data_IF_821721490841
#
_entry.id   IF_821721490841
#
_cell.length_a   1.000
_cell.length_b   1.000
_cell.length_c   1.000
_cell.angle_alpha   90.00
_cell.angle_beta   90.00
_cell.angle_gamma   90.00
#
_symmetry.space_group_name_H-M   'P 1'
#
loop_
_entity.id
_entity.type
_entity.pdbx_description
1 polymer ?
#
# COMPACT_ATOMS: atom_id res chain seq x y z
N UNK A 1 -39.32 26.30 -32.51
CA UNK A 1 -38.51 26.39 -33.50
C UNK A 1 -37.38 24.96 -33.14
N UNK A 2 -37.72 24.20 -33.40
CA UNK A 2 -37.81 23.05 -35.05
C UNK A 2 -36.16 22.90 -35.94
N UNK A 3 -35.96 22.32 -35.99
CA UNK A 3 -35.18 21.52 -36.98
C UNK A 3 -33.85 20.71 -36.31
N UNK A 4 -33.34 19.44 -36.83
CA UNK A 4 -34.09 19.06 -38.04
C UNK A 4 -32.82 17.80 -37.88
N UNK A 5 -33.15 16.38 -37.72
CA UNK A 5 -32.52 15.14 -37.42
C UNK A 5 -32.65 14.54 -39.11
N UNK A 6 -31.97 13.80 -39.63
CA UNK A 6 -31.71 12.93 -40.56
C UNK A 6 -31.78 11.55 -40.28
N UNK A 7 -32.55 10.75 -40.06
CA UNK A 7 -32.15 9.11 -40.25
C UNK A 7 -31.71 8.88 -41.51
N UNK A 8 -30.51 7.98 -41.79
CA UNK A 8 -30.61 7.05 -43.06
C UNK A 8 -30.83 5.87 -42.67
N UNK A 9 -31.92 5.23 -42.71
CA UNK A 9 -32.04 3.71 -43.12
C UNK A 9 -32.19 3.94 -44.92
N UNK A 10 -31.07 2.30 -44.87
CA UNK A 10 -30.74 1.73 -45.90
C UNK A 10 -30.94 0.11 -46.12
N UNK A 11 -31.96 -0.56 -45.98
CA UNK A 11 -32.29 -1.73 -45.89
C UNK A 11 -31.87 -2.03 -47.64
N UNK A 12 -31.16 -2.89 -48.19
CA UNK A 12 -31.68 -3.62 -49.02
C UNK A 12 -31.26 -5.19 -49.21
N UNK A 13 -32.33 -5.89 -49.15
CA UNK A 13 -32.50 -7.09 -49.43
C UNK A 13 -32.38 -7.66 -51.21
N UNK A 14 -31.87 -9.04 -51.40
CA UNK A 14 -32.19 -9.55 -52.82
C UNK A 14 -30.77 -9.98 -53.44
N UNK A 15 -30.70 -11.06 -53.32
CA UNK A 15 -30.14 -11.87 -54.97
C UNK A 15 -29.79 -13.20 -54.80
N UNK A 16 -30.60 -14.33 -54.76
CA UNK A 16 -29.87 -15.27 -55.04
C UNK A 16 -30.22 -15.84 -56.33
N UNK A 17 -29.00 -15.90 -56.65
CA UNK A 17 -28.99 -16.97 -58.22
C UNK A 17 -27.10 -18.00 -58.61
N UNK A 18 -28.04 -19.09 -58.20
CA UNK A 18 -26.89 -20.12 -58.98
C UNK A 18 -26.63 -19.57 -60.24
N UNK A 19 -24.85 -19.59 -60.14
CA UNK A 19 -23.97 -20.25 -61.46
C UNK A 19 -23.06 -20.86 -61.18
N UNK A 20 -22.90 -22.28 -61.42
CA UNK A 20 -22.32 -23.20 -62.12
C UNK A 20 -20.58 -23.66 -61.77
N UNK A 21 -20.73 -24.35 -61.56
CA UNK A 21 -19.89 -25.63 -61.37
C UNK A 21 -18.94 -25.29 -62.48
N UNK A 22 -17.50 -25.21 -62.81
CA UNK A 22 -16.34 -25.20 -63.69
C UNK A 22 -15.82 -24.44 -63.69
N UNK A 23 -14.54 -24.04 -63.04
CA UNK A 23 -13.07 -24.16 -63.28
C UNK A 23 -11.93 -24.56 -61.73
N UNK A 24 -12.29 -25.81 -61.70
CA UNK A 24 -11.44 -26.44 -61.11
C UNK A 24 -9.87 -27.00 -62.20
N UNK A 25 -9.03 -25.60 -62.39
CA UNK A 25 -7.82 -25.94 -62.63
C UNK A 25 -6.80 -24.62 -62.34
N UNK A 26 -6.03 -24.53 -61.79
CA UNK A 26 -4.61 -24.15 -62.26
C UNK A 26 -4.26 -22.49 -61.09
N UNK A 27 -4.20 -22.32 -59.59
CA UNK A 27 -3.49 -21.77 -59.52
C UNK A 27 -3.11 -22.26 -57.77
N UNK A 28 -2.65 -23.16 -57.68
CA UNK A 28 -1.37 -23.47 -56.71
C UNK A 28 -0.25 -22.45 -57.08
N UNK A 29 -0.34 -21.33 -57.46
CA UNK A 29 0.82 -20.31 -57.24
C UNK A 29 1.08 -20.29 -55.75
N UNK A 30 2.13 -20.93 -55.51
CA UNK A 30 2.41 -20.55 -53.96
C UNK A 30 2.20 -19.34 -53.45
N UNK A 31 1.18 -18.77 -52.63
CA UNK A 31 1.83 -18.13 -51.67
C UNK A 31 2.91 -18.72 -50.65
N UNK A 32 3.76 -18.23 -51.23
CA UNK A 32 4.92 -17.90 -50.51
C UNK A 32 4.99 -17.19 -49.36
N UNK A 33 4.79 -17.62 -48.08
CA UNK A 33 4.51 -16.29 -46.69
C UNK A 33 6.20 -16.22 -46.53
N UNK A 34 6.36 -15.28 -46.97
CA UNK A 34 7.27 -14.23 -47.10
C UNK A 34 7.78 -14.27 -45.74
N UNK A 35 8.12 -14.90 -44.87
CA UNK A 35 8.83 -14.56 -43.15
C UNK A 35 9.60 -13.50 -43.59
N UNK A 36 8.59 -12.54 -43.71
CA UNK A 36 8.80 -11.05 -43.04
C UNK A 36 10.27 -11.08 -41.95
N UNK A 37 11.27 -11.64 -41.89
CA UNK A 37 12.09 -11.36 -41.34
C UNK A 37 12.40 -10.11 -40.44
N UNK A 38 11.54 -10.04 -39.46
CA UNK A 38 11.72 -8.63 -38.62
C UNK A 38 13.49 -8.29 -38.90
N UNK A 39 13.62 -6.80 -39.02
CA UNK A 39 14.49 -6.52 -39.39
C UNK A 39 14.83 -6.61 -37.75
N UNK A 40 16.39 -6.54 -37.67
CA UNK A 40 16.87 -6.56 -36.26
C UNK A 40 16.62 -5.61 -35.46
N UNK A 41 16.37 -4.51 -36.38
CA UNK A 41 16.35 -2.92 -35.05
C UNK A 41 14.73 -3.00 -34.35
N UNK A 42 13.82 -3.94 -34.92
CA UNK A 42 12.41 -4.07 -34.51
C UNK A 42 12.76 -4.77 -33.43
N UNK A 43 13.84 -5.62 -33.01
CA UNK A 43 14.28 -6.13 -32.04
C UNK A 43 15.14 -5.57 -31.07
N UNK A 44 15.70 -4.49 -31.29
CA UNK A 44 16.31 -3.68 -30.41
C UNK A 44 15.63 -2.69 -30.38
N UNK A 45 15.16 -1.52 -30.93
CA UNK A 45 14.45 -0.65 -30.53
C UNK A 45 13.99 -0.48 -28.86
N UNK A 46 13.01 -1.28 -29.13
CA UNK A 46 12.38 -1.36 -27.38
C UNK A 46 13.30 -1.29 -26.51
N UNK A 47 14.42 -2.19 -26.51
CA UNK A 47 15.54 -2.18 -25.48
C UNK A 47 16.25 -0.95 -25.19
N UNK A 48 16.47 -0.29 -26.18
CA UNK A 48 17.20 1.39 -26.51
C UNK A 48 16.12 2.38 -25.50
N UNK A 49 14.73 2.14 -25.97
CA UNK A 49 13.93 3.06 -25.15
C UNK A 49 13.82 2.90 -23.58
N UNK A 50 14.14 1.48 -23.58
CA UNK A 50 14.12 1.17 -21.87
C UNK A 50 15.43 1.50 -21.51
N UNK A 51 16.60 1.29 -21.83
CA UNK A 51 17.92 1.56 -21.36
C UNK A 51 17.84 2.91 -20.46
N UNK A 52 17.47 4.11 -20.90
CA UNK A 52 17.63 4.81 -20.09
C UNK A 52 16.88 4.98 -18.48
N UNK A 53 15.65 3.86 -18.20
CA UNK A 53 14.68 3.63 -17.55
C UNK A 53 15.65 2.41 -16.45
N UNK A 54 16.37 1.48 -17.30
CA UNK A 54 16.70 0.36 -16.58
C UNK A 54 18.23 0.71 -16.10
N UNK A 55 19.09 1.85 -17.10
CA UNK A 55 20.44 2.09 -15.82
C UNK A 55 19.96 3.10 -14.80
N UNK A 56 18.68 3.82 -14.81
CA UNK A 56 18.14 4.56 -13.27
C UNK A 56 18.15 3.37 -12.59
N UNK A 57 17.43 2.38 -12.91
CA UNK A 57 16.96 1.93 -11.70
C UNK A 57 18.02 0.65 -11.32
N UNK A 58 18.89 0.37 -11.95
CA UNK A 58 20.38 -0.37 -11.62
C UNK A 58 21.37 0.35 -10.83
N UNK A 59 21.03 1.97 -11.07
CA UNK A 59 22.08 2.87 -10.77
C UNK A 59 21.51 3.17 -9.16
N UNK A 60 20.55 3.27 -8.94
CA UNK A 60 19.55 3.97 -7.98
C UNK A 60 18.72 3.36 -7.23
N UNK A 61 18.60 1.48 -7.78
CA UNK A 61 18.04 1.12 -6.73
C UNK A 61 19.06 -0.03 -6.75
N UNK A 62 19.06 -0.82 -7.41
CA UNK A 62 20.14 -2.40 -7.69
C UNK A 62 21.32 -2.05 -6.75
N UNK A 63 22.08 -1.50 -7.50
CA UNK A 63 23.25 -1.00 -6.60
C UNK A 63 22.78 -0.55 -5.27
N UNK A 64 22.55 0.51 -4.78
CA UNK A 64 22.31 0.47 -3.04
C UNK A 64 22.26 -0.85 -2.12
N UNK A 65 21.31 -1.21 -3.14
CA UNK A 65 20.62 -2.96 -2.18
C UNK A 65 21.83 -3.87 -2.51
N UNK A 66 22.67 -4.04 -3.05
CA UNK A 66 23.76 -4.98 -3.45
C UNK A 66 24.51 -4.08 -2.55
N UNK A 67 24.78 -2.90 -2.58
CA UNK A 67 25.88 -2.50 -1.51
C UNK A 67 25.63 -2.14 -0.38
N UNK A 68 24.28 -2.36 0.39
CA UNK A 68 23.67 -2.91 1.89
C UNK A 68 24.18 -3.68 2.01
N UNK A 69 23.62 -4.71 0.99
CA UNK A 69 23.99 -6.97 1.33
C UNK A 69 25.50 -6.76 1.30
N UNK A 70 26.54 -6.08 1.09
CA UNK A 70 27.89 -6.13 0.78
C UNK A 70 28.31 -5.43 1.99
N UNK A 71 27.65 -4.26 2.78
CA UNK A 71 28.16 -3.52 4.15
C UNK A 71 27.88 -4.61 5.39
N UNK A 72 26.75 -4.95 5.37
CA UNK A 72 26.37 -6.01 6.21
C UNK A 72 27.88 -7.05 6.50
N UNK A 73 28.55 -7.19 5.85
CA UNK A 73 30.12 -8.04 6.19
C UNK A 73 31.31 -8.08 6.38
N UNK A 74 30.80 -6.36 6.87
CA UNK A 74 32.43 -5.84 7.48
C UNK A 74 31.53 -5.08 8.72
N UNK A 75 32.86 -4.83 9.18
CA UNK A 75 32.71 -3.39 10.22
C UNK A 75 33.46 -2.67 9.95
N UNK A 76 33.14 -1.46 10.30
CA UNK A 76 33.76 0.03 10.55
C UNK A 76 34.55 0.31 11.31
N UNK A 77 36.02 0.49 11.63
CA UNK A 77 36.99 0.48 12.18
C UNK A 77 37.33 2.37 12.41
N UNK A 78 37.19 2.96 13.40
CA UNK A 78 36.98 4.42 14.16
C UNK A 78 38.52 4.96 13.26
N UNK A 79 39.89 4.23 13.03
CA UNK A 79 41.00 4.85 12.35
C UNK A 79 41.75 3.43 11.63
N UNK A 80 40.64 2.65 10.96
CA UNK A 80 41.47 1.95 9.73
C UNK A 80 40.41 1.33 8.88
N UNK A 81 41.07 0.67 8.09
CA UNK A 81 39.64 -0.25 6.99
C UNK A 81 38.90 -0.94 7.31
N UNK A 82 37.80 -0.97 6.48
CA UNK A 82 36.44 -1.76 6.89
C UNK A 82 37.29 -3.28 7.52
N UNK A 83 36.82 -3.89 8.29
CA UNK A 83 37.23 -5.87 8.78
C UNK A 83 36.20 -6.15 8.15
N UNK A 84 36.74 -7.27 7.18
CA UNK A 84 35.42 -8.30 6.85
C UNK A 84 34.96 -9.24 8.06
N UNK A 85 34.20 -8.96 8.56
CA UNK A 85 33.50 -10.41 9.46
C UNK A 85 32.32 -11.14 9.77
N UNK A 86 32.75 -11.33 8.63
CA UNK A 86 31.59 -12.50 7.61
C UNK A 86 29.95 -11.87 8.66
N UNK A 87 29.06 -13.24 9.05
CA UNK A 87 28.44 -12.90 9.77
C UNK A 87 27.89 -12.18 11.05
N UNK A 88 28.83 -12.15 11.84
CA UNK A 88 29.09 -11.38 13.30
C UNK A 88 28.24 -10.05 13.58
N UNK A 89 27.96 -9.22 12.22
CA UNK A 89 26.98 -8.38 12.53
C UNK A 89 25.76 -9.27 12.77
N UNK A 90 24.97 -10.27 12.12
CA UNK A 90 23.92 -10.66 12.01
C UNK A 90 23.65 -11.45 13.81
N UNK A 91 24.93 -11.84 14.25
CA UNK A 91 24.72 -12.31 15.43
C UNK A 91 24.39 -11.32 16.64
N UNK A 92 25.56 -10.46 15.98
CA UNK A 92 25.65 -9.05 17.43
C UNK A 92 24.03 -8.53 17.30
N UNK A 93 23.08 -8.67 15.98
CA UNK A 93 21.56 -7.96 16.00
C UNK A 93 21.00 -9.23 16.63
N UNK A 94 21.06 -10.14 16.66
CA UNK A 94 20.05 -11.34 17.18
C UNK A 94 20.16 -11.70 18.44
N UNK A 95 22.06 -10.83 19.36
CA UNK A 95 21.65 -10.93 20.42
C UNK A 95 21.28 -9.36 21.41
N UNK A 96 21.05 -8.25 20.65
CA UNK A 96 21.18 -7.29 20.66
C UNK A 96 19.11 -7.26 21.15
N UNK A 97 19.20 -6.75 22.77
CA UNK A 97 17.66 -6.93 23.00
C UNK A 97 17.06 -5.44 22.65
N UNK A 98 17.67 -4.60 21.95
CA UNK A 98 16.52 -3.25 21.83
C UNK A 98 16.36 -3.73 20.16
N UNK A 99 16.85 -4.80 19.28
CA UNK A 99 16.39 -5.28 17.88
C UNK A 99 14.97 -5.48 18.63
N UNK A 100 15.03 -6.78 19.66
CA UNK A 100 14.00 -7.29 19.93
C UNK A 100 12.64 -6.80 20.36
N UNK A 101 12.78 -5.29 21.48
CA UNK A 101 11.71 -4.77 21.49
C UNK A 101 11.28 -4.04 20.40
N UNK A 102 12.18 -3.59 19.73
CA UNK A 102 11.79 -2.83 18.53
C UNK A 102 10.82 -3.53 17.70
N UNK A 103 11.00 -4.67 17.37
CA UNK A 103 10.57 -5.94 16.11
C UNK A 103 8.95 -6.28 16.86
N UNK A 104 9.14 -6.53 18.55
CA UNK A 104 8.09 -6.05 18.97
C UNK A 104 6.79 -5.08 19.14
N UNK A 105 7.44 -4.04 18.86
CA UNK A 105 6.81 -2.65 18.95
C UNK A 105 6.33 -2.57 16.92
N UNK A 106 6.90 -3.05 16.30
CA UNK A 106 7.02 -3.02 14.98
C UNK A 106 5.04 -3.92 14.66
N UNK A 107 5.45 -5.02 15.38
CA UNK A 107 4.18 -5.94 15.65
C UNK A 107 2.96 -5.45 16.47
N UNK A 108 3.38 -4.63 17.03
CA UNK A 108 2.09 -4.62 17.90
C UNK A 108 1.09 -3.05 17.00
N UNK A 109 2.45 -2.22 16.79
CA UNK A 109 1.64 -1.03 15.41
C UNK A 109 0.86 -1.49 14.36
N UNK A 110 1.62 -2.47 13.54
CA UNK A 110 1.36 -3.24 12.41
C UNK A 110 -0.16 -3.67 12.79
N UNK A 111 -0.49 -4.36 13.89
CA UNK A 111 -1.63 -5.05 14.49
C UNK A 111 -2.99 -4.27 14.79
N UNK A 112 -2.28 -2.95 15.53
CA UNK A 112 -2.63 -1.91 15.59
C UNK A 112 -3.69 -0.94 14.55
N UNK A 113 -2.60 -0.79 13.44
CA UNK A 113 -3.08 0.08 12.41
C UNK A 113 -3.82 -1.01 11.13
N UNK A 114 -3.28 -2.18 10.92
CA UNK A 114 -3.80 -2.65 9.56
C UNK A 114 -5.27 -2.56 9.90
N UNK A 115 -5.63 -3.69 10.91
CA UNK A 115 -6.60 -4.34 10.49
C UNK A 115 -7.76 -2.91 10.81
N UNK A 116 -7.57 -2.31 12.08
CA UNK A 116 -8.72 -1.02 12.24
C UNK A 116 -8.18 0.13 11.09
N UNK A 117 -7.36 0.35 10.26
CA UNK A 117 -7.55 1.49 8.94
C UNK A 117 -8.31 0.58 8.18
N UNK A 118 -7.99 -0.57 7.58
CA UNK A 118 -8.79 -1.60 7.05
C UNK A 118 -10.61 -0.81 7.19
N UNK A 119 -10.66 -1.76 8.56
CA UNK A 119 -12.53 -2.17 8.64
C UNK A 119 -12.85 -0.32 8.51
N UNK A 120 -12.21 0.84 9.31
CA UNK A 120 -12.45 2.43 9.49
C UNK A 120 -12.59 2.50 7.60
N UNK A 121 -12.00 2.09 6.94
CA UNK A 121 -11.61 2.63 5.39
C UNK A 121 -12.89 1.90 5.13
N UNK A 122 -13.20 0.56 5.16
CA UNK A 122 -14.57 0.38 4.77
C UNK A 122 -15.57 0.77 4.81
N UNK A 123 -15.75 0.79 6.13
CA UNK A 123 -16.82 1.46 6.77
C UNK A 123 -17.18 3.02 6.24
N UNK A 124 -16.32 3.65 6.43
CA UNK A 124 -16.22 4.95 5.83
C UNK A 124 -16.51 5.04 4.33
N UNK A 125 -15.74 4.18 3.37
CA UNK A 125 -16.27 3.76 2.19
C UNK A 125 -18.14 3.59 1.78
N UNK A 126 -18.52 2.90 2.63
CA UNK A 126 -19.87 1.87 2.50
C UNK A 126 -20.87 3.10 2.85
N UNK A 127 -20.53 3.81 3.64
CA UNK A 127 -21.23 5.00 4.25
C UNK A 127 -21.30 5.89 3.34
N UNK A 128 -20.38 6.76 2.66
CA UNK A 128 -20.33 7.78 1.69
C UNK A 128 -20.66 6.93 0.06
N UNK A 129 -20.33 5.95 0.05
CA UNK A 129 -21.53 5.41 -1.44
C UNK A 129 -22.73 5.29 -1.53
N UNK A 130 -23.47 5.52 -0.20
CA UNK A 130 -24.96 5.99 0.02
C UNK A 130 -25.24 7.03 -0.74
N UNK A 131 -26.41 7.53 -1.03
CA UNK A 131 -27.19 8.59 -2.00
C UNK A 131 -27.28 9.62 -0.88
N UNK A 132 -26.58 10.01 0.09
CA UNK A 132 -26.17 11.06 0.69
C UNK A 132 -26.12 12.67 0.25
N UNK A 133 -26.69 13.79 0.72
CA UNK A 133 -27.10 15.17 0.50
C UNK A 133 -25.41 15.33 0.95
N UNK A 134 -24.84 16.30 -0.05
CA UNK A 134 -23.44 16.45 0.39
C UNK A 134 -22.20 15.72 0.23
N UNK A 135 -22.41 14.38 -0.24
CA UNK A 135 -21.38 13.26 -0.30
C UNK A 135 -19.75 13.73 -0.91
N UNK A 136 -20.06 14.41 -1.73
CA UNK A 136 -18.69 15.44 -2.42
C UNK A 136 -18.01 15.72 -0.88
N UNK A 137 -18.41 16.74 0.06
CA UNK A 137 -17.71 16.95 1.13
C UNK A 137 -17.34 16.20 2.37
N UNK A 138 -18.12 15.34 2.73
CA UNK A 138 -17.53 14.10 3.82
C UNK A 138 -16.94 13.36 3.09
N UNK A 139 -16.68 12.92 1.48
CA UNK A 139 -15.14 12.36 0.65
C UNK A 139 -14.32 13.22 0.98
N UNK A 140 -14.22 14.78 0.76
CA UNK A 140 -13.28 15.79 0.81
C UNK A 140 -12.77 15.68 2.65
N UNK A 141 -13.61 15.90 3.08
CA UNK A 141 -13.24 15.62 4.72
C UNK A 141 -12.14 14.63 5.40
N UNK A 142 -12.80 13.48 4.90
CA UNK A 142 -12.39 12.22 5.12
C UNK A 142 -11.14 11.85 4.14
N UNK A 143 -10.62 12.48 3.25
CA UNK A 143 -9.84 12.59 2.14
C UNK A 143 -8.28 13.20 2.86
N UNK A 144 -9.44 14.69 3.45
CA UNK A 144 -8.02 15.58 3.54
C UNK A 144 -6.95 15.12 4.89
N UNK A 145 -6.78 14.39 5.76
CA UNK A 145 -5.82 13.93 6.58
C UNK A 145 -4.86 13.19 5.70
N UNK A 146 -5.02 13.25 4.42
CA UNK A 146 -4.40 11.76 3.82
C UNK A 146 -3.39 13.25 3.01
N UNK A 147 -3.93 14.10 2.44
CA UNK A 147 -3.29 15.17 1.91
C UNK A 147 -1.84 15.78 2.52
N UNK A 148 -2.49 15.80 3.54
CA UNK A 148 -1.30 17.22 4.74
C UNK A 148 -0.04 16.26 4.57
N UNK A 149 1.23 16.67 4.68
CA UNK A 149 2.41 15.72 4.76
C UNK A 149 2.58 15.13 6.56
N UNK A 150 3.31 13.91 6.51
CA UNK A 150 3.19 13.64 7.91
C UNK A 150 4.09 14.14 8.98
N UNK A 151 4.88 14.92 8.49
CA UNK A 151 5.00 15.93 9.77
C UNK A 151 3.82 17.00 10.24
N UNK A 152 3.95 17.44 9.20
CA UNK A 152 2.60 18.37 9.82
C UNK A 152 1.83 18.02 10.28
N UNK A 153 1.11 16.50 10.14
CA UNK A 153 0.26 15.45 10.86
C UNK A 153 0.56 15.21 12.15
N UNK A 154 2.32 15.06 12.09
CA UNK A 154 2.63 14.84 13.64
C UNK A 154 3.04 16.11 14.63
N UNK A 155 2.35 17.21 13.97
CA UNK A 155 2.37 18.32 15.10
C UNK A 155 1.43 18.56 15.77
N UNK A 156 0.68 18.43 14.34
CA UNK A 156 -1.02 18.49 15.03
C UNK A 156 -1.56 17.76 16.38
N UNK A 157 -0.86 16.40 16.05
CA UNK A 157 -1.26 15.22 16.73
C UNK A 157 -0.29 15.40 18.25
N UNK A 158 0.57 16.25 17.94
CA UNK A 158 1.83 16.55 19.22
C UNK A 158 0.80 17.94 20.05
N UNK A 159 0.73 18.83 19.49
CA UNK A 159 -0.29 19.64 20.55
C UNK A 159 -1.45 19.07 20.92
N UNK A 160 -2.08 18.07 20.51
CA UNK A 160 -3.41 17.24 20.58
C UNK A 160 -3.07 16.64 22.22
N UNK A 161 -1.94 16.05 21.62
CA UNK A 161 -0.84 14.66 22.77
C UNK A 161 -0.92 16.17 24.18
N UNK A 162 -0.19 17.25 24.14
CA UNK A 162 0.16 18.26 24.82
C UNK A 162 -0.31 18.14 26.15
N UNK A 163 -0.15 17.70 27.61
CA UNK A 163 -0.61 17.42 28.51
C UNK A 163 -0.58 18.97 29.28
N UNK A 164 -1.53 18.63 29.75
CA UNK A 164 -2.53 20.38 30.40
C UNK A 164 -3.25 21.14 29.00
N UNK A 165 -2.56 21.15 28.42
CA UNK A 165 -3.42 21.86 27.08
C UNK A 165 -3.69 21.23 25.91
N UNK A 166 -3.63 19.96 25.96
CA UNK A 166 -4.11 19.27 24.33
C UNK A 166 -5.03 19.37 24.55
N UNK A 167 -6.16 19.05 23.63
CA UNK A 167 -7.25 18.75 23.04
C UNK A 167 -7.90 17.14 24.05
N UNK A 168 -6.71 16.60 24.17
CA UNK A 168 -7.09 15.26 24.80
C UNK A 168 -7.58 15.72 26.47
N UNK A 169 -6.42 16.25 27.06
CA UNK A 169 -6.78 16.53 28.47
C UNK A 169 -7.64 17.50 28.52
N UNK A 170 -7.82 18.66 28.00
CA UNK A 170 -9.41 19.25 27.88
C UNK A 170 -10.36 18.45 28.45
N UNK A 171 -10.69 17.61 27.64
CA UNK A 171 -11.60 16.67 27.18
C UNK A 171 -11.75 15.79 28.72
N UNK A 172 -10.88 15.53 29.14
CA UNK A 172 -10.57 14.67 30.34
C UNK A 172 -10.85 15.07 31.68
N UNK A 173 -10.41 16.82 30.95
CA UNK A 173 -10.93 17.72 32.23
C UNK A 173 -12.16 18.12 32.35
N UNK A 174 -13.57 17.93 31.45
CA UNK A 174 -14.64 17.80 31.52
C UNK A 174 -15.46 16.63 32.42
N UNK A 175 -15.00 15.59 32.42
CA UNK A 175 -14.73 14.99 33.19
C UNK A 175 -14.28 14.58 34.65
N UNK A 176 -13.91 15.59 35.06
CA UNK A 176 -12.79 15.19 36.20
C UNK A 176 -11.90 14.46 36.17
N UNK A 177 -11.27 14.15 35.25
CA UNK A 177 -10.07 13.65 35.62
C UNK A 177 -8.55 14.41 35.20
N UNK A 178 -7.34 13.43 36.19
CA UNK A 178 -6.68 14.33 35.84
C UNK A 178 -6.13 14.58 34.36
N UNK A 179 -5.10 15.54 34.44
CA UNK A 179 -3.65 15.71 33.14
C UNK A 179 -3.39 14.36 32.96
N UNK A 180 -2.66 14.11 31.74
CA UNK A 180 -2.06 12.81 31.21
C UNK A 180 -0.83 12.92 30.62
N UNK A 181 0.30 12.48 30.51
CA UNK A 181 1.21 12.52 29.80
C UNK A 181 1.34 11.51 28.30
N UNK A 182 0.62 11.55 27.54
CA UNK A 182 -0.19 10.77 26.64
C UNK A 182 1.61 10.08 25.72
N UNK A 183 2.54 10.84 25.64
CA UNK A 183 3.45 10.62 24.93
C UNK A 183 5.05 10.22 25.30
N UNK A 184 4.76 10.64 26.76
CA UNK A 184 5.57 10.08 28.22
C UNK A 184 5.46 9.22 28.56
N UNK A 185 4.32 8.99 28.90
CA UNK A 185 3.95 7.45 29.12
C UNK A 185 4.57 5.97 28.30
N UNK A 186 5.08 4.71 28.70
CA UNK A 186 5.36 3.76 28.42
C UNK A 186 4.07 2.69 27.80
N UNK A 187 2.77 3.10 28.57
CA UNK A 187 1.86 2.19 28.14
C UNK A 187 0.75 2.94 27.06
N UNK A 188 1.03 4.14 27.21
CA UNK A 188 0.30 5.12 26.01
C UNK A 188 0.75 5.46 24.53
N UNK A 189 2.00 5.57 24.71
CA UNK A 189 2.43 6.40 23.13
C UNK A 189 2.30 5.54 22.38
N UNK A 190 2.56 4.29 22.11
CA UNK A 190 2.36 3.15 20.94
C UNK A 190 0.79 3.24 20.45
N UNK A 191 -0.51 3.10 21.96
CA UNK A 191 -1.66 3.41 21.34
C UNK A 191 -2.21 5.31 20.23
N UNK A 192 -1.07 5.66 21.14
CA UNK A 192 -1.14 7.77 20.80
C UNK A 192 -0.83 7.42 19.06
N UNK A 193 0.16 7.06 18.37
CA UNK A 193 0.90 6.60 17.62
C UNK A 193 -0.21 6.10 16.77
N UNK A 194 -0.49 4.47 16.95
CA UNK A 194 -1.56 4.12 16.17
C UNK A 194 -3.16 4.99 15.80
N UNK A 195 -3.22 5.55 16.82
CA UNK A 195 -4.78 6.27 16.55
C UNK A 195 -4.27 7.50 15.23
N UNK A 196 -2.88 7.99 15.81
CA UNK A 196 -2.83 9.15 15.06
C UNK A 196 -2.70 8.70 13.10
N UNK A 197 -2.27 7.66 12.87
CA UNK A 197 -1.75 7.08 11.81
C UNK A 197 -3.18 5.82 11.40
N UNK A 198 -4.09 5.15 11.88
CA UNK A 198 -5.25 4.98 11.33
C UNK A 198 -6.46 6.00 11.09
N UNK A 199 -5.93 7.17 11.41
CA UNK A 199 -6.71 8.92 11.21
C UNK A 199 -6.41 9.20 9.92
N UNK A 200 -4.86 9.31 9.78
CA UNK A 200 -4.32 9.85 8.20
C UNK A 200 -4.99 8.42 7.27
N UNK A 201 -4.12 7.23 7.54
CA UNK A 201 -4.66 6.38 6.54
C UNK A 201 -5.35 5.44 6.19
N UNK A 202 -6.84 5.80 6.94
CA UNK A 202 -8.06 5.06 6.39
C UNK A 202 -9.35 5.90 5.20
N UNK A 203 -8.57 6.89 5.28
CA UNK A 203 -9.14 8.28 4.11
C UNK A 203 -8.67 7.96 2.82
N UNK A 204 -7.14 7.47 2.60
CA UNK A 204 -6.56 7.14 1.54
C UNK A 204 -7.14 5.52 1.21
N UNK A 205 -7.05 4.44 2.05
CA UNK A 205 -7.77 3.23 1.73
C UNK A 205 -9.15 3.26 1.43
N UNK A 206 -10.14 4.08 2.50
CA UNK A 206 -11.68 4.43 1.90
C UNK A 206 -11.65 4.84 0.36
N UNK A 207 -11.05 5.55 -0.45
CA UNK A 207 -11.41 5.70 -1.77
C UNK A 207 -10.88 4.24 -2.92
N UNK A 208 -9.88 3.27 -2.61
CA UNK A 208 -10.01 2.13 -3.28
C UNK A 208 -11.34 1.64 -2.65
N UNK A 209 -11.54 1.19 -1.84
CA UNK A 209 -13.12 0.88 -1.36
C UNK A 209 -14.11 1.44 -2.38
N UNK A 210 -14.07 2.49 -2.44
CA UNK A 210 -15.39 3.04 -2.49
C UNK A 210 -15.16 3.55 -4.37
N UNK A 211 -14.17 3.60 -4.84
CA UNK A 211 -13.96 3.19 -6.48
C UNK A 211 -14.25 1.55 -6.93
N UNK A 212 -14.29 0.52 -6.05
CA UNK A 212 -14.03 -1.15 -6.27
C UNK A 212 -15.63 -0.79 -5.88
N UNK A 213 -16.87 -0.49 -5.01
CA UNK A 213 -18.37 -0.28 -4.56
C UNK A 213 -18.80 0.08 -5.71
N UNK A 214 -18.27 0.96 -6.08
CA UNK A 214 -19.07 1.75 -7.80
C UNK A 214 -18.64 0.94 -8.96
N UNK A 215 -18.02 0.20 -8.83
CA UNK A 215 -17.90 -0.51 -10.16
C UNK A 215 -18.79 -1.84 -10.04
N UNK A 216 -19.49 -2.46 -9.17
CA UNK A 216 -20.41 -3.20 -8.74
C UNK A 216 -21.74 -2.90 -9.72
N UNK A 217 -22.15 -4.23 -10.30
CA UNK A 217 -23.53 -4.03 -10.97
C UNK A 217 -24.63 -3.48 -10.10
N UNK A 218 -25.56 -2.46 -10.49
CA UNK A 218 -26.60 -2.22 -9.26
C UNK A 218 -27.51 -3.62 -9.53
N UNK A 219 -27.46 -4.50 -10.33
CA UNK A 219 -28.30 -5.87 -10.62
C UNK A 219 -28.32 -6.80 -9.80
N UNK A 220 -26.86 -6.61 -9.01
CA UNK A 220 -26.48 -7.91 -7.73
C UNK A 220 -27.39 -7.06 -6.42
N UNK A 221 -27.43 -5.94 -6.56
CA UNK A 221 -28.31 -5.41 -5.37
C UNK A 221 -30.07 -5.74 -5.08
N UNK A 222 -30.60 -5.18 -6.60
CA UNK A 222 -31.60 -5.62 -7.59
C UNK A 222 -31.98 -7.06 -6.98
N UNK A 223 -31.15 -8.08 -7.50
CA UNK A 223 -31.92 -9.36 -7.40
C UNK A 223 -31.69 -9.73 -5.88
N UNK A 224 -30.74 -9.55 -5.14
CA UNK A 224 -30.89 -9.90 -3.15
C UNK A 224 -32.50 -8.90 -3.00
N UNK A 225 -32.49 -7.76 -3.38
CA UNK A 225 -33.69 -7.73 -2.77
C UNK A 225 -35.02 -7.93 -3.41
N UNK A 226 -35.12 -8.58 -4.72
CA UNK A 226 -36.25 -9.18 -4.97
C UNK A 226 -36.10 -10.74 -4.23
N UNK A 227 -35.11 -11.77 -3.67
CA UNK A 227 -34.69 -12.83 -3.05
C UNK A 227 -35.29 -12.14 -1.40
N UNK A 228 -35.27 -11.01 -1.28
CA UNK A 228 -35.16 -11.03 0.15
C UNK A 228 -34.80 -11.20 1.05
N UNK A 229 -33.35 -10.88 0.38
CA UNK A 229 -32.02 -11.05 1.45
C UNK A 229 -31.79 -9.98 2.27
N UNK A 230 -31.39 -9.52 3.40
CA UNK A 230 -31.13 -8.68 4.32
C UNK A 230 -29.99 -7.92 3.82
N UNK A 231 -29.63 -6.41 3.91
CA UNK A 231 -28.23 -5.75 3.79
C UNK A 231 -27.07 -6.28 4.11
N UNK A 232 -27.62 -6.76 5.30
CA UNK A 232 -25.87 -7.69 5.90
C UNK A 232 -25.80 -9.17 5.50
N UNK A 233 -26.77 -9.54 5.31
CA UNK A 233 -26.32 -10.86 4.28
C UNK A 233 -26.10 -11.20 2.76
N UNK A 234 -26.53 -9.95 2.20
CA UNK A 234 -26.24 -9.39 1.11
C UNK A 234 -24.55 -9.05 1.08
N UNK A 235 -24.35 -7.71 2.12
CA UNK A 235 -22.88 -7.78 2.51
C UNK A 235 -21.71 -8.88 2.50
N UNK A 236 -22.41 -9.51 3.12
CA UNK A 236 -21.12 -10.51 3.84
C UNK A 236 -20.85 -11.42 2.44
N UNK A 237 -22.20 -11.94 1.76
CA UNK A 237 -22.11 -13.16 0.68
C UNK A 237 -21.85 -12.69 -0.70
N UNK A 238 -22.21 -11.58 -1.12
CA UNK A 238 -22.17 -10.49 -2.27
C UNK A 238 -20.70 -9.77 -2.20
N UNK A 239 -21.03 -8.73 -1.47
CA UNK A 239 -20.23 -7.30 -1.50
C UNK A 239 -19.19 -7.57 -0.76
N UNK A 240 -18.41 -8.17 0.33
CA UNK A 240 -17.19 -8.70 0.53
C UNK A 240 -16.38 -9.77 0.20
N UNK A 241 -16.96 -10.53 -0.73
CA UNK A 241 -16.23 -11.17 -1.23
C UNK A 241 -15.97 -10.79 -2.70
N UNK A 242 -16.14 -9.75 -3.67
CA UNK A 242 -16.44 -8.92 -4.62
C UNK A 242 -15.25 -8.19 -3.95
N UNK A 243 -15.11 -7.41 -2.90
CA UNK A 243 -13.93 -6.52 -2.36
C UNK A 243 -12.42 -7.34 -2.24
N UNK A 244 -12.66 -8.70 -1.95
CA UNK A 244 -11.73 -9.19 -1.80
C UNK A 244 -9.94 -8.52 -1.93
N UNK A 245 -10.12 -8.61 -3.65
CA UNK A 245 -8.79 -8.31 -4.45
C UNK A 245 -8.71 -6.57 -3.93
N UNK A 246 -9.90 -6.18 -3.66
CA UNK A 246 -9.39 -4.65 -3.14
C UNK A 246 -8.65 -4.93 -1.53
N UNK A 247 -9.09 -5.38 -1.08
CA UNK A 247 -8.74 -5.44 0.30
C UNK A 247 -7.08 -6.61 0.37
N UNK A 248 -6.68 -6.95 -0.74
CA UNK A 248 -5.92 -7.70 -0.65
C UNK A 248 -5.08 -6.56 -1.09
N UNK A 249 -4.90 -5.46 -1.94
CA UNK A 249 -4.42 -4.66 -2.31
C UNK A 249 -3.84 -3.26 -1.42
N UNK A 250 -4.89 -3.20 -0.72
CA UNK A 250 -5.06 -2.34 0.42
C UNK A 250 -4.38 -2.58 1.62
N UNK A 251 -4.37 -3.82 2.04
CA UNK A 251 -3.69 -4.72 2.94
C UNK A 251 -2.41 -4.67 2.76
N UNK A 252 -1.82 -4.99 1.30
CA UNK A 252 -0.41 -5.26 1.25
C UNK A 252 0.17 -3.76 1.00
N UNK A 253 -0.28 -2.59 0.71
CA UNK A 253 0.14 -1.16 0.68
C UNK A 253 0.11 -0.96 2.91
N UNK A 254 -1.34 -1.20 3.13
CA UNK A 254 -1.20 -0.98 4.86
C UNK A 254 0.39 -1.45 5.07
N UNK A 255 0.21 -3.10 4.99
CA UNK A 255 1.95 -3.88 5.77
C UNK A 255 3.27 -3.05 5.88
N UNK A 256 3.30 -2.40 4.07
CA UNK A 256 4.71 -1.40 3.26
C UNK A 256 4.19 -0.05 4.53
N UNK A 257 3.39 0.52 4.58
CA UNK A 257 3.07 1.20 5.11
C UNK A 257 3.54 1.47 6.36
N UNK A 258 2.90 0.58 7.61
CA UNK A 258 2.86 0.16 9.07
C UNK A 258 4.96 -0.04 9.40
N UNK A 259 5.98 -0.23 8.09
CA UNK A 259 7.19 -0.51 8.43
C UNK A 259 7.90 0.71 7.90
N UNK A 260 7.29 1.72 7.10
CA UNK A 260 7.98 2.58 6.13
C UNK A 260 8.25 4.04 7.12
N UNK A 261 7.07 3.88 7.37
CA UNK A 261 6.54 5.45 8.21
C UNK A 261 7.69 5.73 9.29
N UNK A 262 8.24 6.54 9.20
CA UNK A 262 9.65 7.22 10.55
C UNK A 262 9.52 8.41 11.23
N UNK A 263 8.97 10.00 10.00
CA UNK A 263 8.76 10.47 10.03
C UNK A 263 8.07 11.20 11.54
N UNK A 264 6.86 10.83 11.87
CA UNK A 264 6.19 10.85 13.17
C UNK A 264 6.96 10.68 14.32
N UNK A 265 7.62 9.42 14.42
CA UNK A 265 8.86 8.89 15.43
C UNK A 265 9.55 10.22 15.83
N UNK A 266 10.26 10.25 14.63
CA UNK A 266 11.13 11.88 14.71
C UNK A 266 11.08 13.11 15.37
N UNK A 267 9.70 13.29 14.87
CA UNK A 267 8.86 14.13 16.06
C UNK A 267 8.09 14.47 16.68
N UNK A 268 7.55 13.56 17.09
CA UNK A 268 6.75 13.36 18.46
C UNK A 268 7.37 12.79 19.69
N UNK A 269 8.15 11.58 19.45
CA UNK A 269 8.22 10.69 20.39
C UNK A 269 9.74 10.64 20.66
N UNK A 270 10.93 10.55 19.19
CA UNK A 270 12.44 9.99 19.39
C UNK A 270 12.35 8.53 19.79
N UNK A 271 11.26 7.60 19.13
CA UNK A 271 11.49 6.42 19.88
C UNK A 271 11.29 6.54 21.51
N UNK A 272 11.06 7.27 22.43
CA UNK A 272 10.66 7.32 23.72
C UNK A 272 9.44 7.30 23.87
N UNK A 273 8.77 6.84 25.34
CA UNK A 273 10.38 6.63 26.66
C UNK A 273 10.41 5.71 26.65
N UNK A 274 12.26 4.74 26.71
CA UNK A 274 12.72 4.00 26.59
C UNK A 274 12.29 2.68 25.42
N UNK A 275 12.67 3.29 24.47
CA UNK A 275 12.06 2.56 23.22
C UNK A 275 11.06 2.25 22.86
N UNK A 276 9.88 2.22 23.96
CA UNK A 276 8.49 2.22 23.99
C UNK A 276 7.72 2.37 22.81
N UNK A 277 8.29 3.75 22.34
CA UNK A 277 7.25 3.80 20.57
C UNK A 277 8.79 3.52 19.66
N UNK A 278 9.81 3.17 19.64
CA UNK A 278 10.88 3.07 18.31
C UNK A 278 10.54 1.79 17.56
N UNK A 279 10.59 2.42 16.35
CA UNK A 279 9.81 1.18 15.36
C UNK A 279 11.40 0.86 14.33
N UNK A 280 11.51 -0.35 13.61
CA UNK A 280 12.57 -0.30 13.41
C UNK A 280 13.46 0.29 12.37
N UNK A 281 12.67 0.91 11.07
CA UNK A 281 13.04 1.73 10.75
C UNK A 281 13.56 3.30 11.18
N UNK A 282 12.82 3.42 12.63
CA UNK A 282 14.06 4.57 13.48
C UNK A 282 14.73 4.36 13.75
N UNK A 283 14.72 3.01 14.79
CA UNK A 283 16.25 2.41 14.71
C UNK A 283 17.01 2.23 14.04
N UNK A 284 16.92 2.02 13.04
CA UNK A 284 18.21 1.77 11.47
C UNK A 284 18.41 3.07 11.17
N UNK A 285 17.52 4.69 11.47
CA UNK A 285 18.06 5.70 11.53
C UNK A 285 19.04 6.23 12.76
N UNK A 286 18.21 5.74 13.48
CA UNK A 286 19.44 6.23 14.82
C UNK A 286 20.70 5.91 14.62
N UNK A 287 20.84 4.22 14.79
CA UNK A 287 21.94 3.43 14.31
C UNK A 287 22.82 3.81 12.88
N UNK A 288 22.62 4.25 12.31
CA UNK A 288 22.85 5.24 10.91
C UNK A 288 23.77 6.70 10.95
N UNK A 289 22.73 6.50 11.46
CA UNK A 289 22.90 8.52 11.93
C UNK A 289 23.34 8.97 13.30
N UNK A 290 23.50 8.72 14.30
CA UNK A 290 23.07 9.14 15.37
C UNK A 290 24.64 8.49 16.14
N UNK A 291 24.46 6.74 15.98
CA UNK A 291 25.62 5.68 16.53
C UNK A 291 26.77 6.14 15.37
N UNK A 292 26.20 6.38 14.13
CA UNK A 292 27.31 6.76 12.96
C UNK A 292 27.91 4.95 13.11
N UNK A 293 27.01 3.43 13.31
CA UNK A 293 27.54 2.91 13.00
C UNK A 293 26.72 2.15 11.61
N UNK A 294 27.00 2.42 10.25
CA UNK A 294 26.84 1.81 9.43
C UNK A 294 26.54 0.19 8.42
N UNK A 295 27.59 -0.32 9.13
CA UNK A 295 27.07 -1.84 8.97
C UNK A 295 26.19 -2.59 9.40
N UNK A 296 26.05 -2.20 10.86
CA UNK A 296 24.99 -2.36 11.85
C UNK A 296 23.49 -2.25 11.14
N UNK A 297 23.94 -0.73 10.88
CA UNK A 297 22.38 -0.58 10.57
C UNK A 297 22.37 -0.91 8.75
N UNK A 298 23.03 -1.35 8.28
CA UNK A 298 22.76 -2.28 6.89
C UNK A 298 22.58 -3.45 7.21
N UNK A 299 22.63 -3.85 8.29
CA UNK A 299 22.00 -5.27 9.06
C UNK A 299 20.66 -5.59 8.77
N UNK A 300 20.21 -3.95 10.01
CA UNK A 300 19.12 -4.55 10.39
C UNK A 300 18.39 -3.64 9.13
N UNK A 301 18.82 -3.44 7.90
CA UNK A 301 17.96 -2.89 7.03
C UNK A 301 17.34 -3.91 5.94
N UNK A 302 18.95 -5.00 5.85
CA UNK A 302 18.77 -6.34 5.13
C UNK A 302 17.27 -6.97 5.89
N UNK A 303 17.30 -6.92 7.21
CA UNK A 303 16.46 -7.75 7.95
C UNK A 303 15.21 -7.23 7.87
N UNK A 304 15.23 -5.75 7.76
CA UNK A 304 13.59 -5.42 7.39
C UNK A 304 13.28 -5.58 6.35
N UNK A 305 14.24 -5.06 5.26
CA UNK A 305 13.53 -6.25 3.96
C UNK A 305 13.25 -7.18 3.81
N UNK A 306 13.85 -8.51 4.55
CA UNK A 306 13.71 -10.29 4.22
C UNK A 306 12.26 -9.64 5.40
N UNK A 307 12.03 -9.01 6.25
CA UNK A 307 10.41 -9.42 6.78
C UNK A 307 9.63 -9.30 5.58
N UNK A 308 9.88 -7.89 5.01
CA UNK A 308 8.80 -7.30 3.97
C UNK A 308 8.17 -8.41 2.94
N UNK A 309 9.14 -9.14 2.56
CA UNK A 309 9.63 -9.71 1.16
C UNK A 309 8.79 -10.89 1.87
N UNK A 310 8.71 -11.51 3.02
CA UNK A 310 8.53 -12.47 3.66
C UNK A 310 6.16 -12.50 3.66
N UNK A 311 6.19 -11.06 3.99
CA UNK A 311 5.00 -10.30 4.56
C UNK A 311 4.29 -10.51 3.11
N UNK A 312 5.07 -10.07 2.05
CA UNK A 312 4.25 -9.86 0.83
C UNK A 312 4.61 -11.56 0.17
N UNK A 313 4.84 -12.59 0.29
CA UNK A 313 5.01 -14.18 -0.08
C UNK A 313 3.92 -14.64 0.87
N UNK A 314 3.86 -14.50 1.72
CA UNK A 314 2.80 -15.09 2.86
C UNK A 314 1.50 -14.79 2.00
N UNK A 315 1.24 -13.27 2.06
CA UNK A 315 0.12 -12.93 1.23
C UNK A 315 -0.44 -13.07 -0.51
N UNK A 316 0.50 -13.23 -0.92
CA UNK A 316 0.49 -13.21 -2.42
C UNK A 316 0.20 -15.02 -2.45
N UNK A 317 0.90 -15.84 -1.67
CA UNK A 317 0.69 -17.22 -1.22
C UNK A 317 -0.37 -17.59 -0.85
N UNK A 318 -1.30 -17.24 -0.02
CA UNK A 318 -2.06 -17.37 0.77
C UNK A 318 -3.88 -17.10 0.26
N UNK A 319 -3.06 -15.63 0.24
CA UNK A 319 -4.83 -15.30 -0.64
C UNK A 319 -4.79 -15.51 -2.16
N UNK A 320 -4.09 -15.30 -2.54
CA UNK A 320 -4.07 -15.30 -4.34
C UNK A 320 -5.19 -16.80 -4.61
N UNK A 321 -4.69 -17.68 -3.81
CA UNK A 321 -5.47 -19.15 -4.70
C UNK A 321 -6.89 -19.01 -3.53
N UNK A 322 -7.45 -17.67 -2.94
CA UNK A 322 -8.79 -17.39 -2.51
C UNK A 322 -9.60 -16.94 -3.12
N UNK A 323 -9.03 -16.26 -3.96
CA UNK A 323 -9.16 -14.79 -4.87
C UNK A 323 -9.85 -16.04 -6.20
N UNK A 324 -10.84 -15.59 -6.65
CA UNK A 324 -11.20 -15.68 -8.08
C UNK A 324 -11.62 -14.90 -9.16
N UNK A 325 -10.75 -14.48 -9.74
CA UNK A 325 -10.93 -13.63 -11.46
C UNK A 325 -12.10 -14.52 -12.03
N UNK A 326 -13.26 -13.92 -11.63
CA UNK A 326 -14.18 -13.67 -12.96
C UNK A 326 -14.31 -12.97 -13.33
#
# INVERSE_FOLDING_TARGET
>A
MAGLVPAIHGSLCFGSKDVDARDKRGHDAGERTSAHRRPVWASVYPWLLLLPAAVLLAAFTHYPILATVYATFFVTRRNGPALFVGLDNYRAMFDDPVFWQVLHNNAVFALGTIPTSIALALLMAIWVNRKLRGRGFVRLAYFTPTILPMIAVANIWLFFYTPDYGLLDQLRGLFGLPGHNWLGDQHTVMACLVVMVIWKEAGFFMIFYLAALQQMPPELEEAAAVEGAGQWHFFRRVTFPLLMPTTLFVGINAVINSFKLVDHLVIMTKGGPSNASSLLLYYIYEVAFTFQDRPYAATLTVMLLLILVIAALIKFGYLDRRIHYQ
#
